data_IF_218540081025
#
_entry.id   IF_218540081025
#
_cell.length_a   1.000
_cell.length_b   1.000
_cell.length_c   1.000
_cell.angle_alpha   90.00
_cell.angle_beta   90.00
_cell.angle_gamma   90.00
#
_symmetry.space_group_name_H-M   'P 1'
#
loop_
_entity.id
_entity.type
_entity.pdbx_description
1 polymer ?
#
# COMPACT_ATOMS: atom_id res chain seq x y z
N UNK A 1 -54.29 9.33 -9.95
CA UNK A 1 -54.00 9.61 -8.39
C UNK A 1 -53.15 7.84 -8.28
N UNK A 2 -51.84 8.12 -8.52
CA UNK A 2 -50.75 6.60 -8.18
C UNK A 2 -50.69 6.58 -7.10
N UNK A 3 -50.64 5.02 -6.97
CA UNK A 3 -50.23 4.27 -5.41
C UNK A 3 -48.83 4.43 -5.19
N UNK A 4 -47.95 4.99 -4.72
CA UNK A 4 -46.37 4.78 -4.26
C UNK A 4 -45.70 3.79 -3.66
N UNK A 5 -45.06 2.97 -4.31
CA UNK A 5 -44.21 1.65 -3.48
C UNK A 5 -43.23 2.35 -3.23
N UNK A 6 -42.92 1.95 -1.69
CA UNK A 6 -41.30 2.65 -1.26
C UNK A 6 -40.40 2.05 -1.67
N UNK A 7 -39.61 2.98 -2.59
CA UNK A 7 -37.85 2.33 -3.06
C UNK A 7 -37.29 1.72 -1.91
N UNK A 8 -37.15 0.72 -1.70
CA UNK A 8 -35.82 0.39 -0.90
C UNK A 8 -34.78 0.94 -0.95
N UNK A 9 -34.23 1.30 -0.06
CA UNK A 9 -32.83 2.26 0.23
C UNK A 9 -32.39 1.11 0.24
N UNK A 10 -31.10 0.66 -1.16
CA UNK A 10 -30.82 -0.28 -0.53
C UNK A 10 -28.87 0.35 -0.37
N UNK A 11 -28.72 -0.46 1.20
CA UNK A 11 -27.72 0.44 1.89
C UNK A 11 -26.54 -0.37 0.85
N UNK A 12 -26.00 0.12 -0.19
CA UNK A 12 -24.64 -0.62 -0.71
C UNK A 12 -23.39 -0.37 0.15
N UNK A 13 -23.31 -1.03 1.09
CA UNK A 13 -21.84 -0.55 2.03
C UNK A 13 -20.74 -1.07 1.73
N UNK A 14 -19.59 -0.23 1.58
CA UNK A 14 -18.51 -0.24 1.84
C UNK A 14 -17.34 -2.27 1.99
N UNK A 15 -17.45 -1.79 0.00
CA UNK A 15 -16.23 -2.53 -0.84
C UNK A 15 -15.68 -2.30 -1.71
N UNK A 16 -15.86 -0.76 -2.23
CA UNK A 16 -15.06 0.14 -2.89
C UNK A 16 -13.72 0.16 -2.74
N UNK A 17 -12.91 0.30 -1.53
CA UNK A 17 -12.23 0.49 -1.24
C UNK A 17 -10.65 -0.26 -1.80
N UNK A 18 -10.96 -1.46 -1.83
CA UNK A 18 -9.87 -2.98 -2.44
C UNK A 18 -9.48 -3.18 -3.37
N UNK A 19 -11.23 -2.78 -4.37
CA UNK A 19 -10.62 -3.03 -5.76
C UNK A 19 -9.62 -1.78 -6.23
N UNK A 20 -9.53 -0.42 -5.99
CA UNK A 20 -9.15 0.65 -6.77
C UNK A 20 -7.88 0.75 -6.12
N UNK A 21 -7.40 -0.13 -5.36
CA UNK A 21 -5.47 0.47 -4.89
C UNK A 21 -4.89 -0.93 -5.30
N UNK A 22 -5.46 -2.31 -5.25
CA UNK A 22 -4.94 -3.33 -6.23
C UNK A 22 -4.71 -3.13 -7.74
N UNK A 23 -6.24 -2.41 -8.38
CA UNK A 23 -6.03 -1.93 -9.52
C UNK A 23 -5.56 -1.15 -10.01
N UNK A 24 -4.83 0.43 -9.00
CA UNK A 24 -3.61 1.22 -9.26
C UNK A 24 -2.81 0.41 -9.03
N UNK A 25 -2.24 -0.20 -8.20
CA UNK A 25 -0.74 -1.37 -8.20
C UNK A 25 -0.76 -2.36 -9.42
N UNK A 26 -1.91 -2.83 -10.14
CA UNK A 26 -1.37 -3.71 -11.49
C UNK A 26 -1.31 -2.71 -12.53
N UNK A 27 -2.03 -1.57 -12.81
CA UNK A 27 -2.00 -0.14 -13.50
C UNK A 27 -0.32 0.09 -13.71
N UNK A 28 -0.03 0.42 -12.08
CA UNK A 28 1.32 1.23 -11.86
C UNK A 28 2.23 0.13 -12.59
N UNK A 29 2.65 -1.29 -11.92
CA UNK A 29 3.24 -1.99 -12.84
C UNK A 29 3.29 -2.55 -14.36
N UNK A 30 2.09 -2.72 -14.69
CA UNK A 30 1.79 -2.32 -16.68
C UNK A 30 2.47 -1.75 -17.36
N UNK A 31 2.11 -0.55 -16.59
CA UNK A 31 2.60 0.95 -17.37
C UNK A 31 3.93 1.27 -16.97
N UNK A 32 4.65 0.68 -16.33
CA UNK A 32 6.17 0.60 -16.49
C UNK A 32 6.92 -0.70 -16.62
N UNK A 33 7.18 -0.71 -18.38
CA UNK A 33 8.31 -2.26 -18.60
C UNK A 33 9.39 -2.49 -18.05
N UNK A 34 10.28 -1.84 -17.09
CA UNK A 34 10.97 -2.41 -15.88
C UNK A 34 10.57 -3.81 -15.06
N UNK A 35 9.20 -2.98 -14.76
CA UNK A 35 8.61 -3.76 -13.56
C UNK A 35 7.86 -4.61 -14.41
N UNK A 36 6.80 -4.44 -15.59
CA UNK A 36 6.17 -5.27 -15.87
C UNK A 36 6.76 -6.56 -16.84
N UNK A 37 8.04 -6.33 -16.84
CA UNK A 37 8.84 -7.02 -17.91
C UNK A 37 9.76 -8.37 -17.22
N UNK A 38 9.88 -8.07 -16.00
CA UNK A 38 11.21 -8.56 -15.04
C UNK A 38 10.99 -8.63 -13.74
N UNK A 39 10.45 -9.87 -12.93
CA UNK A 39 9.91 -10.13 -11.94
C UNK A 39 11.32 -9.76 -11.18
N UNK A 40 12.38 -9.66 -10.78
CA UNK A 40 13.56 -9.58 -10.19
C UNK A 40 12.88 -8.14 -9.84
N UNK A 41 12.83 -7.26 -10.38
CA UNK A 41 12.66 -5.82 -10.17
C UNK A 41 11.54 -5.66 -9.97
N UNK A 42 10.24 -6.02 -10.02
CA UNK A 42 8.78 -6.03 -9.51
C UNK A 42 8.96 -6.56 -8.07
N UNK A 43 9.50 -7.74 -7.87
CA UNK A 43 10.17 -7.97 -7.00
C UNK A 43 10.71 -7.49 -5.42
N UNK A 44 11.66 -6.72 -5.87
CA UNK A 44 12.70 -5.66 -5.35
C UNK A 44 11.34 -4.45 -5.02
N UNK A 45 10.88 -3.59 -6.20
CA UNK A 45 9.75 -2.51 -5.67
C UNK A 45 8.65 -2.97 -4.87
N UNK A 46 7.49 -4.30 -4.61
CA UNK A 46 6.80 -4.77 -4.40
C UNK A 46 7.15 -4.57 -2.80
N UNK A 47 8.45 -5.31 -2.55
CA UNK A 47 9.23 -5.22 -1.09
C UNK A 47 9.33 -4.19 -0.61
N UNK A 48 9.55 -2.77 -1.44
CA UNK A 48 9.61 -1.55 -1.06
C UNK A 48 8.08 -0.90 -0.53
N UNK A 49 7.63 -1.45 -1.56
CA UNK A 49 6.23 -1.10 -1.16
C UNK A 49 5.57 -1.09 -0.15
N UNK A 50 5.88 -2.96 0.33
CA UNK A 50 5.00 -3.20 1.52
C UNK A 50 5.72 -2.46 2.74
N UNK A 51 7.38 -2.73 2.70
CA UNK A 51 8.00 -1.61 3.58
C UNK A 51 7.55 0.09 3.69
N UNK A 52 7.52 0.63 2.32
CA UNK A 52 6.88 2.10 2.67
C UNK A 52 5.16 1.81 3.48
N UNK A 53 4.48 0.88 3.07
CA UNK A 53 3.18 1.33 3.86
C UNK A 53 3.25 1.25 4.89
N UNK A 54 3.98 -0.43 5.46
CA UNK A 54 4.32 -0.55 6.90
C UNK A 54 4.92 0.44 7.85
N UNK A 55 5.75 1.30 7.35
CA UNK A 55 6.20 2.61 7.44
C UNK A 55 5.26 3.81 8.01
N UNK A 56 4.32 4.16 6.88
CA UNK A 56 3.35 5.58 6.59
C UNK A 56 2.83 4.86 7.95
N UNK A 57 1.94 3.98 8.30
CA UNK A 57 1.15 3.39 9.44
C UNK A 57 1.69 3.95 10.78
N UNK A 58 3.19 3.29 10.88
CA UNK A 58 3.95 3.49 12.34
C UNK A 58 4.26 4.80 12.18
N UNK A 59 4.53 5.46 11.27
CA UNK A 59 4.63 7.01 11.37
C UNK A 59 3.03 7.59 11.94
N UNK A 60 2.06 7.27 11.59
CA UNK A 60 0.53 7.84 11.90
C UNK A 60 0.34 7.24 13.57
N UNK A 61 1.17 6.42 13.77
CA UNK A 61 1.04 5.80 15.24
C UNK A 61 2.19 6.32 16.19
N UNK A 62 2.85 7.21 15.53
CA UNK A 62 3.86 7.95 16.61
C UNK A 62 5.45 6.85 16.98
N UNK A 63 5.70 5.94 16.14
CA UNK A 63 6.37 4.90 16.16
C UNK A 63 7.89 5.54 15.70
N UNK A 64 8.62 5.61 16.79
CA UNK A 64 9.84 5.96 16.20
C UNK A 64 10.43 5.43 15.43
N UNK A 65 10.96 4.08 15.65
CA UNK A 65 11.93 2.82 14.88
C UNK A 65 10.72 2.20 13.95
N UNK A 66 10.69 3.10 12.99
CA UNK A 66 9.92 2.23 11.69
C UNK A 66 10.95 1.22 10.93
N UNK A 67 9.91 0.34 10.47
CA UNK A 67 10.56 -0.29 9.56
C UNK A 67 11.89 0.21 8.24
N UNK A 68 11.10 1.08 7.55
CA UNK A 68 12.43 1.98 6.67
C UNK A 68 13.73 2.70 7.46
N UNK A 69 13.43 2.72 8.59
CA UNK A 69 14.82 2.85 9.39
C UNK A 69 15.60 1.40 9.85
N UNK A 70 15.10 0.34 9.90
CA UNK A 70 15.55 -0.95 10.18
C UNK A 70 15.69 -1.70 8.70
N UNK A 71 15.46 -1.33 7.46
CA UNK A 71 15.54 -1.65 5.96
C UNK A 71 15.51 -0.83 5.50
N UNK A 72 17.14 0.13 4.98
CA UNK A 72 17.27 1.53 4.89
C UNK A 72 17.78 0.84 3.23
N UNK A 73 17.35 1.66 2.31
CA UNK A 73 17.62 0.86 0.90
C UNK A 73 19.26 1.05 0.41
N UNK A 74 20.11 1.81 1.15
CA UNK A 74 21.85 1.55 0.99
C UNK A 74 21.95 -0.10 1.54
N UNK A 75 21.37 -0.17 2.86
CA UNK A 75 21.59 -1.95 3.10
C UNK A 75 21.08 -3.12 2.22
N UNK A 76 20.18 -2.70 1.66
CA UNK A 76 19.52 -3.96 0.86
C UNK A 76 20.63 -4.26 -0.28
N UNK A 77 20.34 -5.55 -0.09
CA UNK A 77 20.86 -6.56 -1.36
C UNK A 77 19.92 -7.94 -0.95
N UNK A 78 20.30 -8.58 -2.18
CA UNK A 78 19.32 -9.78 -2.87
C UNK A 78 19.31 -10.99 -1.48
N UNK A 79 20.30 -10.73 -0.60
CA UNK A 79 20.54 -11.88 0.46
C UNK A 79 19.48 -10.99 1.77
N UNK A 80 19.24 -10.17 1.47
CA UNK A 80 18.59 -9.32 3.04
C UNK A 80 16.76 -9.24 2.43
N UNK A 81 16.31 -9.74 0.60
CA UNK A 81 15.08 -9.58 0.48
C UNK A 81 13.89 -10.50 1.51
N UNK A 82 14.44 -11.66 1.71
CA UNK A 82 13.97 -13.10 2.69
C UNK A 82 13.81 -12.37 4.07
N UNK A 83 14.82 -12.18 4.52
CA UNK A 83 15.00 -11.38 5.98
C UNK A 83 14.37 -10.00 6.11
N UNK A 84 14.50 -9.47 5.31
CA UNK A 84 13.02 -8.46 4.96
C UNK A 84 11.51 -8.19 4.85
N UNK A 85 11.69 -9.11 3.78
CA UNK A 85 9.79 -9.89 4.14
C UNK A 85 9.51 -10.34 5.03
N UNK A 86 9.97 -10.99 5.74
CA UNK A 86 9.82 -11.84 7.25
C UNK A 86 9.54 -11.00 8.42
N UNK A 87 10.14 -10.12 8.26
CA UNK A 87 10.32 -8.92 9.48
C UNK A 87 9.31 -8.03 9.10
N UNK A 88 8.70 -7.66 7.93
CA UNK A 88 8.01 -7.02 8.00
C UNK A 88 6.54 -7.45 7.53
N UNK A 89 6.54 -9.01 7.30
CA UNK A 89 5.46 -9.73 7.77
C UNK A 89 5.15 -9.77 8.91
N UNK A 90 5.93 -9.66 9.92
CA UNK A 90 5.66 -10.41 11.55
C UNK A 90 5.07 -8.84 11.80
N UNK A 91 5.60 -7.50 11.43
CA UNK A 91 5.25 -6.30 11.77
C UNK A 91 3.68 -6.44 11.20
N UNK A 92 3.22 -6.52 9.67
CA UNK A 92 2.21 -6.53 8.95
C UNK A 92 0.71 -7.29 10.22
N UNK A 93 1.17 -8.75 10.11
CA UNK A 93 0.41 -9.18 10.95
C UNK A 93 0.05 -8.75 11.95
N UNK A 94 1.16 -8.10 13.43
CA UNK A 94 1.09 -7.80 14.75
C UNK A 94 0.17 -6.78 14.36
N UNK A 95 0.17 -5.54 13.44
CA UNK A 95 -0.78 -4.54 13.21
C UNK A 95 -1.89 -4.47 13.16
N UNK A 96 -2.16 -5.83 12.06
CA UNK A 96 -3.23 -6.32 11.49
C UNK A 96 -4.33 -6.79 13.02
N UNK A 97 -3.63 -7.52 14.14
CA UNK A 97 -4.42 -7.80 15.31
C UNK A 97 -4.86 -6.62 16.06
N UNK A 98 -3.82 -5.47 16.22
CA UNK A 98 -3.91 -4.47 17.06
C UNK A 98 -5.35 -3.88 16.76
N UNK A 99 -5.66 -3.40 15.97
CA UNK A 99 -6.50 -2.52 15.65
C UNK A 99 -7.52 -3.26 14.28
N UNK A 100 -8.60 -2.91 14.57
CA UNK A 100 -10.26 -3.93 14.07
C UNK A 100 -10.06 -2.96 12.24
N UNK A 101 -9.52 -1.51 12.15
CA UNK A 101 -9.39 -0.91 11.46
C UNK A 101 -8.26 -1.23 10.58
N UNK A 102 -7.27 -1.52 11.36
CA UNK A 102 -6.09 -2.08 10.54
C UNK A 102 -5.68 -3.66 9.97
N UNK A 103 -7.07 -4.20 10.73
CA UNK A 103 -7.38 -5.68 10.12
C UNK A 103 -7.25 -5.30 8.45
N UNK A 104 -7.04 -4.61 8.26
CA UNK A 104 -7.25 -3.75 6.33
C UNK A 104 -5.47 -2.70 6.38
N UNK A 105 -4.54 -3.11 7.17
CA UNK A 105 -3.56 -3.03 6.06
C UNK A 105 -3.07 -3.68 4.65
N UNK A 106 -4.56 -5.03 4.75
CA UNK A 106 -4.67 -5.28 2.98
C UNK A 106 -3.32 -5.42 2.15
N UNK A 107 -2.26 -5.99 2.40
CA UNK A 107 -1.11 -6.01 2.01
C UNK A 107 -0.92 -7.00 1.09
N UNK A 108 -1.78 -7.54 0.94
CA UNK A 108 -2.17 -8.96 0.15
C UNK A 108 -2.26 -8.98 -1.26
N UNK A 109 -2.38 -7.33 -1.42
CA UNK A 109 -1.67 -6.96 -3.33
C UNK A 109 -0.43 -7.09 -3.38
N UNK A 110 0.36 -6.77 -1.92
CA UNK A 110 2.04 -6.89 -2.27
C UNK A 110 2.39 -8.17 -1.67
N UNK A 111 2.09 -8.96 -0.61
CA UNK A 111 2.39 -10.31 -0.36
C UNK A 111 2.22 -11.20 -0.71
N UNK A 112 1.00 -11.10 -1.46
CA UNK A 112 0.66 -12.31 -2.85
C UNK A 112 1.55 -12.30 -3.91
N UNK A 113 1.65 -11.05 -4.48
CA UNK A 113 2.76 -10.58 -5.61
C UNK A 113 4.23 -11.03 -5.42
N UNK A 114 4.55 -10.43 -4.43
CA UNK A 114 5.90 -11.17 -3.73
C UNK A 114 6.14 -11.92 -3.36
N UNK A 115 4.88 -12.96 -2.67
CA UNK A 115 5.29 -14.09 -2.55
C UNK A 115 5.64 -14.92 -3.78
N UNK A 116 4.54 -14.83 -4.68
CA UNK A 116 5.20 -15.74 -6.11
C UNK A 116 5.71 -15.53 -6.78
N UNK A 117 6.83 -14.34 -6.93
CA UNK A 117 7.97 -14.23 -7.29
C UNK A 117 9.19 -15.08 -6.48
N UNK A 118 9.20 -14.50 -5.42
CA UNK A 118 10.27 -15.58 -4.47
C UNK A 118 10.61 -16.76 -3.98
N UNK A 119 8.90 -17.36 -4.31
CA UNK A 119 9.01 -18.72 -4.25
C UNK A 119 9.27 -19.24 -5.61
N UNK A 120 9.31 -18.58 -6.51
CA UNK A 120 9.58 -19.34 -8.24
C UNK A 120 11.15 -19.12 -8.43
N UNK A 121 12.14 -18.36 -7.45
CA UNK A 121 13.23 -18.33 -7.85
C UNK A 121 13.64 -17.55 -6.63
N UNK A 122 14.94 -18.46 -5.98
CA UNK A 122 15.00 -17.29 -4.61
C UNK A 122 15.35 -16.02 -5.09
N UNK A 123 15.81 -15.36 -4.09
CA UNK A 123 16.52 -13.67 -4.35
C UNK A 123 17.80 -13.93 -4.07
N UNK A 124 18.89 -15.25 -3.82
CA UNK A 124 20.29 -14.86 -4.12
C UNK A 124 20.63 -15.28 -5.55
N UNK A 125 19.89 -16.03 -6.19
CA UNK A 125 19.71 -16.82 -7.42
C UNK A 125 19.29 -15.86 -8.38
N UNK A 126 18.90 -14.51 -8.19
CA UNK A 126 18.46 -13.26 -8.92
C UNK A 126 19.88 -12.52 -9.68
N UNK A 127 19.15 -12.50 -11.30
CA UNK A 127 20.94 -12.00 -11.73
C UNK A 127 20.88 -10.12 -11.68
N UNK A 128 19.53 -9.75 -10.60
CA UNK A 128 19.74 -8.25 -10.52
C UNK A 128 20.85 -7.85 -9.87
N UNK A 129 21.64 -6.63 -10.31
CA UNK A 129 22.54 -5.95 -9.56
C UNK A 129 22.01 -5.36 -8.79
N UNK A 130 23.00 -5.06 -7.61
CA UNK A 130 22.56 -4.52 -6.31
C UNK A 130 21.96 -3.27 -6.19
N UNK A 131 22.68 -2.46 -7.53
CA UNK A 131 21.93 -0.82 -7.62
C UNK A 131 20.78 -0.90 -8.37
N UNK A 132 20.42 -1.66 -8.94
CA UNK A 132 19.09 -1.56 -9.56
C UNK A 132 18.11 -2.01 -8.76
N UNK A 133 18.56 -3.39 -7.88
CA UNK A 133 17.72 -3.57 -6.97
C UNK A 133 17.11 -2.73 -5.92
N UNK A 134 18.47 -1.69 -5.31
CA UNK A 134 18.09 -0.66 -4.06
C UNK A 134 17.03 0.45 -4.84
N UNK A 135 17.50 0.89 -6.79
CA UNK A 135 16.65 1.62 -7.11
C UNK A 135 15.72 1.50 -7.29
N UNK A 136 14.80 -0.13 -7.73
CA UNK A 136 13.36 -0.60 -7.79
C UNK A 136 12.77 -0.74 -6.13
N UNK A 137 13.46 -0.79 -5.18
CA UNK A 137 13.43 -1.18 -3.51
C UNK A 137 13.18 0.33 -3.09
N UNK A 138 13.83 1.65 -3.58
CA UNK A 138 13.54 3.00 -3.39
C UNK A 138 12.08 3.38 -3.84
N UNK A 139 12.11 3.15 -5.22
CA UNK A 139 10.82 3.35 -6.07
C UNK A 139 9.32 3.04 -5.38
N UNK A 140 9.71 1.70 -5.01
CA UNK A 140 8.81 1.08 -4.58
C UNK A 140 8.35 1.72 -2.77
N UNK A 141 9.23 1.99 -2.26
CA UNK A 141 9.25 2.48 -0.73
C UNK A 141 8.60 3.68 -1.25
N UNK A 142 8.86 4.86 -1.81
CA UNK A 142 7.89 6.14 -2.05
C UNK A 142 7.02 5.53 -2.26
N UNK A 143 5.95 4.46 -3.66
CA UNK A 143 4.63 4.43 -3.75
C UNK A 143 3.96 3.57 -2.14
N UNK A 144 4.63 3.10 -2.02
CA UNK A 144 3.72 2.21 -0.59
C UNK A 144 3.56 3.62 0.45
N UNK A 145 4.27 4.12 0.57
CA UNK A 145 4.12 5.52 2.08
C UNK A 145 2.92 6.38 1.34
N UNK A 146 2.73 6.48 -0.16
CA UNK A 146 1.77 7.15 -0.96
C UNK A 146 0.27 6.07 -1.10
N UNK A 147 0.51 5.01 -0.72
CA UNK A 147 -0.81 4.14 -1.22
C UNK A 147 -1.49 4.12 0.29
N UNK A 148 -2.11 5.44 0.43
CA UNK A 148 -3.33 5.40 1.25
C UNK A 148 -4.95 5.42 0.46
N UNK A 149 -5.92 5.43 1.64
CA UNK A 149 -7.34 5.40 0.92
C UNK A 149 -7.48 6.74 0.63
N UNK A 150 -7.71 6.99 -0.72
CA UNK A 150 -8.34 8.14 -1.18
C UNK A 150 -9.92 8.68 -0.38
N UNK A 151 -10.25 7.81 0.10
CA UNK A 151 -11.26 8.21 1.49
C UNK A 151 -11.23 9.16 2.09
N UNK A 152 -10.93 10.72 1.72
CA UNK A 152 -11.16 11.77 2.68
C UNK A 152 -10.75 12.74 1.59
N UNK A 153 -11.69 13.40 0.82
CA UNK A 153 -11.99 15.14 0.52
C UNK A 153 -13.29 14.66 -0.24
N UNK A 154 -14.53 15.11 0.44
CA UNK A 154 -15.62 15.44 0.31
C UNK A 154 -16.21 16.16 1.77
N UNK A 155 -15.38 16.91 2.40
CA UNK A 155 -15.88 17.67 2.92
C UNK A 155 -16.15 19.31 2.71
N UNK A 156 -17.23 19.38 2.15
CA UNK A 156 -17.80 20.69 1.27
C UNK A 156 -17.93 21.71 2.73
N UNK A 157 -16.98 22.36 2.93
CA UNK A 157 -17.04 23.78 4.25
C UNK A 157 -18.32 23.82 3.67
N UNK A 158 -19.25 24.02 5.19
CA UNK A 158 -20.51 24.48 5.16
C UNK A 158 -20.27 26.02 4.98
N UNK A 159 -20.79 26.93 3.34
CA UNK A 159 -20.48 28.41 3.39
C UNK A 159 -21.61 29.03 4.89
N UNK A 160 -20.76 29.31 5.64
CA UNK A 160 -21.07 30.19 6.32
C UNK A 160 -22.23 31.61 5.81
N UNK A 161 -23.54 31.19 5.71
CA UNK A 161 -24.11 31.83 5.42
C UNK A 161 -24.17 33.82 6.49
N UNK A 162 -23.47 34.38 5.48
CA UNK A 162 -23.24 35.85 6.51
C UNK A 162 -25.06 36.74 6.51
N UNK A 163 -25.32 36.08 7.78
CA UNK A 163 -26.33 37.44 8.00
C UNK A 163 -26.48 38.40 7.82
N UNK A 164 -26.87 39.25 6.88
CA UNK A 164 -27.13 40.62 7.24
C UNK A 164 -28.11 41.34 7.95
N UNK A 165 -27.81 41.50 8.83
CA UNK A 165 -28.84 42.45 9.58
C UNK A 165 -28.53 43.99 9.11
N UNK A 166 -29.41 44.18 8.36
CA UNK A 166 -29.49 45.50 7.63
C UNK A 166 -30.45 46.11 8.35
N UNK A 167 -30.90 47.72 8.98
CA UNK A 167 -31.62 48.32 9.80
C UNK A 167 -33.01 48.80 9.37
#
# INVERSE_FOLDING_TARGET
>A
DPRTTPTTTEIMSDTNGFSDRDDRLAQFIDSHPALAEDEERRAAFLLGALVGRVAAYQNRRGISRTVIRQHPIDAMTRRRISTTLNKVLEKNAHYSEKDEKAGMLMNDRYITRLSDIVNRRTPEEWSLSTDDLRMHYGLGLTYGKNDDSTDHTDEEEPATADTQTDD
#
